data_IF_918538836753
#
_entry.id   IF_918538836753
#
_cell.length_a   1.000
_cell.length_b   1.000
_cell.length_c   1.000
_cell.angle_alpha   90.00
_cell.angle_beta   90.00
_cell.angle_gamma   90.00
#
_symmetry.space_group_name_H-M   'P 1'
#
loop_
_entity.id
_entity.type
_entity.pdbx_description
1 polymer ?
#
# COMPACT_ATOMS: atom_id res chain seq x y z
N UNK A 1 2.80 11.64 9.17
CA UNK A 1 2.36 11.15 8.26
C UNK A 1 1.53 11.98 7.15
N UNK A 2 0.17 12.61 7.51
CA UNK A 2 -0.34 13.13 6.87
C UNK A 2 0.05 14.71 6.87
N UNK A 3 0.56 15.27 7.52
CA UNK A 3 1.32 16.77 7.27
C UNK A 3 2.53 16.53 6.17
N UNK A 4 3.36 15.47 6.04
CA UNK A 4 4.01 14.96 4.93
C UNK A 4 3.53 15.05 3.95
N UNK A 5 2.45 14.22 3.68
CA UNK A 5 1.81 14.25 2.28
C UNK A 5 0.91 15.26 1.52
N UNK A 6 0.38 16.24 2.87
CA UNK A 6 -0.35 17.46 2.46
C UNK A 6 0.97 18.66 2.29
N UNK A 7 2.32 18.88 2.81
CA UNK A 7 3.14 19.44 2.06
C UNK A 7 3.44 18.83 0.45
N UNK A 8 3.49 17.78 0.24
CA UNK A 8 3.68 16.64 -0.61
C UNK A 8 2.40 17.47 -2.13
N UNK A 9 1.63 17.36 -1.64
CA UNK A 9 0.13 17.67 -2.39
C UNK A 9 0.14 19.05 -2.98
N UNK A 10 0.84 19.87 -1.77
CA UNK A 10 0.80 21.93 -1.65
C UNK A 10 2.18 21.49 -2.52
N UNK A 11 3.00 21.18 -2.39
CA UNK A 11 4.47 21.40 -3.08
C UNK A 11 4.54 21.18 -4.68
N UNK A 12 3.93 19.94 -5.27
CA UNK A 12 3.61 19.80 -6.59
C UNK A 12 2.41 20.14 -6.91
N UNK A 13 1.35 21.07 -6.31
CA UNK A 13 -0.02 21.60 -6.79
C UNK A 13 -0.40 20.30 -7.47
N UNK A 14 -0.63 19.64 -7.09
CA UNK A 14 -1.57 18.51 -7.50
C UNK A 14 -2.99 18.08 -7.23
N UNK A 15 -3.43 19.29 -5.69
CA UNK A 15 -4.64 18.88 -5.49
C UNK A 15 -6.04 19.40 -6.75
N UNK A 16 -5.86 19.93 -7.45
CA UNK A 16 -6.60 20.55 -8.41
C UNK A 16 -7.10 18.88 -9.63
N UNK A 17 -6.23 18.43 -9.57
CA UNK A 17 -6.03 16.70 -10.04
C UNK A 17 -6.78 16.17 -9.27
N UNK A 18 -6.76 15.77 -7.76
CA UNK A 18 -7.70 15.07 -6.90
C UNK A 18 -9.26 15.06 -7.91
N UNK A 19 -9.95 13.51 -7.38
CA UNK A 19 -11.20 14.06 -7.80
C UNK A 19 -11.80 14.96 -7.03
N UNK A 20 -12.59 15.79 -7.87
CA UNK A 20 -13.57 16.65 -7.42
C UNK A 20 -14.74 16.01 -6.09
N UNK A 21 -15.33 15.38 -6.28
CA UNK A 21 -16.46 14.22 -5.64
C UNK A 21 -15.49 13.96 -4.01
N UNK A 22 -14.39 13.66 -4.61
CA UNK A 22 -13.95 13.71 -3.03
C UNK A 22 -13.68 14.71 -2.52
N UNK A 23 -12.76 15.53 -3.15
CA UNK A 23 -12.30 17.02 -2.30
C UNK A 23 -13.71 17.36 -1.78
N UNK A 24 -14.47 17.45 -2.23
CA UNK A 24 -15.91 18.33 -2.25
C UNK A 24 -16.65 17.86 -0.99
N UNK A 25 -16.23 16.27 -0.65
CA UNK A 25 -16.85 15.59 0.60
C UNK A 25 -16.10 15.76 1.69
N UNK A 26 -15.48 16.01 1.96
CA UNK A 26 -14.48 16.04 2.85
C UNK A 26 -14.01 17.63 3.43
N UNK A 27 -13.86 17.34 4.64
CA UNK A 27 -13.37 18.63 5.11
C UNK A 27 -11.95 19.09 5.26
N UNK A 28 -10.84 17.63 4.68
CA UNK A 28 -9.30 18.01 4.33
C UNK A 28 -9.08 17.56 2.90
N UNK A 29 -9.60 18.10 2.26
CA UNK A 29 -9.37 17.99 0.70
C UNK A 29 -7.87 16.93 0.39
N UNK A 30 -7.24 17.26 1.12
CA UNK A 30 -5.21 16.68 0.84
C UNK A 30 -5.60 14.90 1.06
N UNK A 31 -6.78 14.70 2.13
CA UNK A 31 -7.15 13.23 2.58
C UNK A 31 -7.17 12.40 1.11
N UNK A 32 -8.08 12.96 0.17
CA UNK A 32 -7.97 12.36 -1.73
C UNK A 32 -7.16 12.42 -2.23
N UNK A 33 -5.49 12.24 -1.65
CA UNK A 33 -4.52 11.87 -1.92
C UNK A 33 -3.96 10.17 -1.80
N UNK A 34 -4.96 9.82 -0.34
CA UNK A 34 -5.17 8.11 -0.46
C UNK A 34 -5.77 7.56 -0.78
N UNK A 35 -5.84 6.36 -1.06
CA UNK A 35 -6.92 5.41 -1.85
C UNK A 35 -7.62 5.06 -0.94
N UNK A 36 -7.57 5.02 0.27
CA UNK A 36 -8.92 4.60 1.22
C UNK A 36 -9.37 6.17 1.46
N UNK A 37 -9.63 7.12 0.99
CA UNK A 37 -10.72 8.05 0.85
C UNK A 37 -11.13 8.09 -0.78
N UNK A 38 -10.12 8.18 -1.42
CA UNK A 38 -9.88 8.64 -3.15
C UNK A 38 -10.80 7.24 -3.84
N UNK A 39 -10.51 5.93 -3.43
CA UNK A 39 -11.08 4.93 -4.50
C UNK A 39 -12.79 4.73 -4.49
N UNK A 40 -13.41 4.98 -3.83
CA UNK A 40 -15.08 4.99 -3.58
C UNK A 40 -15.26 6.09 -4.62
N UNK A 41 -14.96 6.95 -5.08
CA UNK A 41 -15.07 7.96 -5.89
C UNK A 41 -14.50 7.75 -7.48
N UNK A 42 -14.23 6.58 -7.56
CA UNK A 42 -13.61 6.40 -9.07
C UNK A 42 -14.28 5.63 -9.79
N UNK A 43 -15.09 5.22 -10.72
CA UNK A 43 -16.17 5.03 -11.38
C UNK A 43 -15.49 3.69 -12.67
N UNK A 44 -14.28 4.27 -12.86
CA UNK A 44 -13.71 3.50 -13.59
C UNK A 44 -13.44 2.14 -13.06
N UNK A 45 -13.64 0.88 -13.50
CA UNK A 45 -13.27 -0.38 -12.82
C UNK A 45 -11.72 -0.73 -12.90
N UNK A 46 -11.30 -0.57 -11.55
CA UNK A 46 -9.61 -1.42 -11.29
C UNK A 46 -9.25 -2.56 -10.55
N UNK A 47 -8.05 -2.81 -10.51
CA UNK A 47 -7.77 -3.98 -9.52
C UNK A 47 -6.37 -3.13 -9.03
N UNK A 48 -6.86 -3.53 -7.28
CA UNK A 48 -5.78 -3.37 -6.33
C UNK A 48 -4.68 -4.27 -6.62
N UNK A 49 -3.51 -3.93 -6.47
CA UNK A 49 -2.46 -4.94 -6.72
C UNK A 49 -1.71 -4.08 -5.47
N UNK A 50 -1.35 -4.58 -4.44
CA UNK A 50 0.00 -4.43 -3.47
C UNK A 50 0.10 -5.67 -2.68
N UNK A 51 1.85 -4.97 -2.09
CA UNK A 51 2.18 -5.83 -1.13
C UNK A 51 1.77 -5.56 0.26
N UNK A 52 1.22 -6.46 1.34
CA UNK A 52 0.83 -5.99 2.67
C UNK A 52 2.10 -5.30 3.70
N UNK A 53 3.13 -5.80 2.70
CA UNK A 53 4.58 -5.12 3.60
C UNK A 53 5.34 -4.81 2.24
N UNK A 54 4.47 -3.79 1.65
CA UNK A 54 5.82 -3.38 0.74
C UNK A 54 6.93 -2.30 1.31
N UNK A 55 8.33 -2.75 0.24
CA UNK A 55 9.48 -2.78 0.97
C UNK A 55 9.81 -1.06 0.66
N UNK A 56 9.07 -0.50 0.38
CA UNK A 56 8.97 0.77 -0.15
C UNK A 56 8.25 1.77 1.12
N UNK A 57 7.04 1.18 1.22
CA UNK A 57 6.45 1.76 2.43
C UNK A 57 7.17 1.79 3.81
N UNK A 58 7.77 0.21 3.90
CA UNK A 58 8.39 0.11 5.06
C UNK A 58 9.85 0.96 5.21
N UNK A 59 10.61 1.29 3.88
CA UNK A 59 11.91 1.55 3.94
C UNK A 59 11.88 3.13 4.04
N UNK A 60 10.79 3.86 3.62
CA UNK A 60 10.66 5.40 3.47
C UNK A 60 9.59 5.95 4.41
N UNK A 61 8.70 4.93 5.06
CA UNK A 61 7.39 5.54 5.72
C UNK A 61 7.45 4.91 7.16
N UNK A 62 7.63 3.68 7.31
CA UNK A 62 7.73 2.96 8.58
C UNK A 62 8.78 3.45 9.53
N UNK A 63 10.30 3.07 8.92
CA UNK A 63 11.04 2.97 9.34
C UNK A 63 12.96 3.49 8.36
N UNK A 64 12.25 5.09 7.99
CA UNK A 64 13.46 5.48 7.42
C UNK A 64 14.55 5.90 8.02
N UNK A 65 15.86 5.87 7.60
CA UNK A 65 16.87 6.04 8.58
C UNK A 65 16.64 7.63 9.19
N UNK A 66 16.20 8.55 8.90
CA UNK A 66 15.51 9.77 9.42
C UNK A 66 15.07 9.70 10.66
N UNK A 67 14.21 8.44 10.80
CA UNK A 67 13.30 8.37 12.31
C UNK A 67 14.61 6.96 12.89
N UNK A 68 14.80 6.91 12.44
CA UNK A 68 15.96 5.10 13.30
C UNK A 68 17.09 5.72 13.03
N UNK A 69 17.64 6.58 13.87
CA UNK A 69 19.08 7.69 14.20
C UNK A 69 20.24 6.38 15.10
N UNK A 70 19.54 6.00 15.70
CA UNK A 70 20.17 4.33 15.94
C UNK A 70 19.86 3.41 15.84
N UNK A 71 19.80 3.15 14.30
CA UNK A 71 19.47 1.87 13.74
C UNK A 71 18.82 0.67 14.18
N UNK A 72 17.80 0.47 14.76
CA UNK A 72 17.45 -0.21 15.37
C UNK A 72 16.51 -1.47 14.32
N UNK A 73 16.78 -0.60 13.78
CA UNK A 73 15.72 -1.04 12.12
C UNK A 73 16.61 -2.01 11.13
N UNK A 74 17.26 -1.36 11.05
CA UNK A 74 18.76 -1.27 10.14
C UNK A 74 18.85 -3.05 9.39
N UNK A 75 19.18 -3.60 10.33
CA UNK A 75 19.19 -5.58 10.21
C UNK A 75 17.67 -5.89 9.69
N UNK A 76 16.65 -5.74 10.13
CA UNK A 76 15.76 -5.86 9.70
C UNK A 76 15.35 -5.20 8.29
N UNK A 77 15.62 -4.61 8.17
CA UNK A 77 15.45 -3.64 6.55
C UNK A 77 16.23 -4.55 5.83
N UNK A 78 17.72 -4.80 6.10
CA UNK A 78 17.97 -5.79 4.83
C UNK A 78 17.77 -6.89 4.80
N UNK A 79 17.78 -7.99 6.00
CA UNK A 79 17.55 -9.09 6.08
C UNK A 79 16.34 -9.28 6.83
N UNK A 80 14.93 -9.57 6.26
CA UNK A 80 13.76 -9.64 7.21
C UNK A 80 13.77 -10.71 8.35
N UNK A 81 14.69 -11.89 8.27
CA UNK A 81 14.75 -13.15 9.37
C UNK A 81 15.83 -12.39 10.50
N UNK A 82 16.25 -11.07 10.43
CA UNK A 82 17.08 -10.24 11.23
C UNK A 82 16.15 -9.73 12.21
N UNK A 83 14.85 -9.69 11.69
CA UNK A 83 13.65 -8.98 12.59
C UNK A 83 13.56 -9.44 13.92
N UNK A 84 13.76 -8.26 15.19
CA UNK A 84 12.80 -8.84 16.44
C UNK A 84 11.62 -9.20 16.73
N UNK A 85 11.34 -9.47 17.20
CA UNK A 85 9.39 -9.89 17.74
C UNK A 85 8.84 -8.83 17.74
N UNK A 86 9.46 -7.76 18.46
CA UNK A 86 8.73 -6.36 18.53
C UNK A 86 8.32 -5.91 17.23
N UNK A 87 9.62 -6.08 16.13
CA UNK A 87 9.46 -5.27 14.69
C UNK A 87 8.46 -6.18 13.88
N UNK A 88 8.53 -7.27 13.86
CA UNK A 88 7.51 -7.82 13.19
C UNK A 88 6.17 -7.79 13.90
N UNK A 89 5.79 -7.58 14.85
CA UNK A 89 4.67 -7.28 15.46
C UNK A 89 3.93 -5.92 14.95
N UNK A 90 5.00 -4.88 15.24
CA UNK A 90 5.13 -3.48 14.34
C UNK A 90 4.54 -3.86 12.86
N UNK A 91 5.15 -4.23 12.38
CA UNK A 91 5.30 -4.71 10.75
C UNK A 91 3.44 -5.07 10.30
N UNK A 92 3.18 -6.25 11.33
CA UNK A 92 1.77 -6.92 10.98
C UNK A 92 0.91 -6.09 11.45
N UNK A 93 0.90 -5.37 12.75
CA UNK A 93 0.04 -3.80 12.84
C UNK A 93 0.24 -2.84 11.80
N UNK A 94 0.89 -2.77 11.08
CA UNK A 94 0.97 -2.34 9.21
C UNK A 94 0.25 -2.78 8.07
N UNK A 95 0.18 -3.80 8.37
CA UNK A 95 -0.39 -4.69 7.58
C UNK A 95 -2.05 -5.03 7.80
N UNK A 96 -2.29 -5.03 9.53
CA UNK A 96 -3.39 -4.63 9.39
C UNK A 96 -4.40 -3.59 9.28
N UNK A 97 -3.48 -2.56 9.82
CA UNK A 97 -4.28 -1.26 8.96
C UNK A 97 -4.22 -0.86 7.48
N UNK A 98 -3.56 -1.22 7.07
CA UNK A 98 -3.58 -1.22 5.11
C UNK A 98 -4.71 -2.29 5.00
N UNK A 99 -5.04 -3.63 5.21
CA UNK A 99 -6.14 -4.53 5.24
C UNK A 99 -7.24 -3.38 6.08
N UNK A 100 -7.73 -3.06 7.08
CA UNK A 100 -8.43 -2.20 7.59
C UNK A 100 -9.00 -1.46 6.68
N UNK A 101 -8.14 -0.44 5.90
CA UNK A 101 -8.50 0.49 4.99
C UNK A 101 -8.90 0.15 3.63
N UNK A 102 -8.89 -1.12 3.50
CA UNK A 102 -9.19 -1.39 2.21
C UNK A 102 -10.33 -2.38 2.37
N UNK A 103 -11.34 -2.72 3.71
CA UNK A 103 -12.18 -3.48 4.07
C UNK A 103 -13.40 -3.09 3.05
N UNK A 104 -13.93 -1.89 3.39
CA UNK A 104 -14.59 -1.01 2.22
C UNK A 104 -14.50 -1.31 0.82
N UNK A 105 -14.06 -1.03 0.31
CA UNK A 105 -13.67 -1.43 -1.00
C UNK A 105 -13.85 -3.00 -1.68
N UNK A 106 -13.51 -4.20 -0.56
CA UNK A 106 -13.69 -5.37 -0.16
C UNK A 106 -14.94 -5.82 -0.39
N UNK A 107 -15.93 -4.89 0.61
CA UNK A 107 -17.16 -5.63 0.61
C UNK A 107 -18.23 -4.94 -0.03
N UNK A 108 -18.01 -3.78 -0.59
CA UNK A 108 -18.63 -2.94 -1.54
C UNK A 108 -19.07 -3.05 -2.72
N UNK A 109 -17.51 -2.83 -3.39
CA UNK A 109 -17.53 -3.29 -4.53
C UNK A 109 -17.47 -4.00 -5.29
N UNK A 110 -18.36 -4.10 -6.63
CA UNK A 110 -18.90 -5.08 -7.49
C UNK A 110 -18.47 -5.07 -8.47
N UNK A 111 -17.27 -4.31 -9.17
CA UNK A 111 -16.51 -4.09 -10.45
C UNK A 111 -15.09 -4.43 -10.44
N UNK A 112 -14.37 -4.23 -8.81
CA UNK A 112 -13.04 -3.68 -8.79
C UNK A 112 -12.65 -5.19 -8.21
N UNK A 113 -11.04 -5.38 -7.89
CA UNK A 113 -10.52 -6.88 -7.30
C UNK A 113 -9.69 -6.36 -6.46
N UNK A 114 -8.69 -6.89 -5.94
CA UNK A 114 -7.42 -6.89 -5.54
C UNK A 114 -6.55 -8.08 -5.13
N UNK A 115 -5.73 -7.74 -4.93
CA UNK A 115 -4.39 -8.88 -4.71
C UNK A 115 -4.07 -8.67 -3.84
N UNK A 116 -4.19 -9.02 -2.66
CA UNK A 116 -3.40 -8.34 -1.52
C UNK A 116 -2.25 -9.39 -0.81
N UNK A 117 -1.15 -10.01 -1.18
CA UNK A 117 0.13 -10.95 -0.36
C UNK A 117 0.81 -10.92 0.74
N UNK A 118 1.44 -11.29 1.26
CA UNK A 118 2.13 -11.29 2.22
C UNK A 118 3.61 -11.25 1.81
N UNK A 119 4.22 -10.68 0.71
CA UNK A 119 5.56 -11.10 0.69
C UNK A 119 6.20 -9.67 0.75
N UNK A 120 7.55 -9.71 0.90
CA UNK A 120 8.16 -8.43 1.45
C UNK A 120 8.68 -8.34 -0.31
N UNK A 121 7.72 -7.06 -0.67
CA UNK A 121 7.68 -6.53 -2.21
C UNK A 121 7.50 -5.52 -2.62
N UNK A 122 7.88 -4.84 -3.76
CA UNK A 122 7.69 -3.86 -4.28
C UNK A 122 7.62 -4.14 -5.97
N UNK A 123 6.42 -2.92 -6.48
CA UNK A 123 6.49 -3.01 -7.94
C UNK A 123 6.15 -4.54 -8.26
N UNK A 124 5.31 -4.76 -8.14
CA UNK A 124 4.94 -6.05 -8.72
C UNK A 124 4.13 -6.35 -9.72
N UNK A 125 3.75 -5.69 -10.71
CA UNK A 125 3.69 -5.66 -12.16
C UNK A 125 4.73 -5.71 -13.03
N UNK A 126 5.92 -5.74 -13.15
CA UNK A 126 7.15 -5.28 -13.66
C UNK A 126 7.59 -6.06 -14.43
N UNK A 127 7.78 -7.10 -12.89
CA UNK A 127 8.57 -8.97 -13.81
C UNK A 127 7.58 -9.92 -14.22
N UNK A 128 8.05 -10.61 -15.11
CA UNK A 128 7.71 -11.25 -15.75
C UNK A 128 7.84 -12.78 -14.49
N UNK A 129 8.80 -12.72 -13.76
CA UNK A 129 9.48 -13.70 -13.00
C UNK A 129 7.70 -13.78 -11.90
N UNK A 130 7.85 -12.67 -11.62
CA UNK A 130 6.66 -12.32 -10.42
C UNK A 130 5.55 -12.51 -10.84
N UNK A 131 4.92 -12.49 -11.87
CA UNK A 131 3.82 -13.00 -12.92
C UNK A 131 3.75 -14.29 -13.21
N UNK A 132 4.42 -15.00 -13.54
CA UNK A 132 4.57 -16.03 -14.69
C UNK A 132 5.38 -17.46 -14.10
N UNK A 133 6.80 -16.96 -13.44
CA UNK A 133 7.46 -17.81 -12.61
C UNK A 133 6.99 -18.90 -11.36
N UNK A 134 7.08 -19.98 -11.64
CA UNK A 134 6.83 -21.01 -10.55
C UNK A 134 6.51 -20.78 -9.59
N UNK A 135 8.02 -20.08 -9.01
CA UNK A 135 7.31 -18.88 -7.86
C UNK A 135 6.45 -18.11 -6.98
N UNK A 136 5.82 -17.26 -8.27
CA UNK A 136 5.00 -16.39 -8.53
C UNK A 136 4.06 -16.62 -6.95
N UNK A 137 4.00 -15.16 -6.42
CA UNK A 137 3.10 -15.18 -5.30
C UNK A 137 1.74 -15.18 -6.15
N UNK A 138 0.99 -16.31 -4.89
CA UNK A 138 -0.27 -16.75 -4.83
C UNK A 138 -1.29 -16.82 -3.96
N UNK A 139 -2.44 -16.73 -4.08
CA UNK A 139 -3.75 -16.31 -2.65
C UNK A 139 -4.68 -17.20 -3.35
N UNK A 140 -5.16 -18.31 -2.45
CA UNK A 140 -5.76 -19.23 -2.71
C UNK A 140 -5.33 -20.24 -3.93
N UNK A 141 -3.84 -20.45 -4.14
CA UNK A 141 -3.68 -21.12 -5.47
C UNK A 141 -4.06 -20.06 -6.23
N UNK A 142 -3.85 -19.04 -6.55
CA UNK A 142 -4.17 -18.38 -7.93
C UNK A 142 -3.26 -17.43 -7.65
N UNK A 143 -2.66 -17.16 -9.40
CA UNK A 143 -1.25 -16.11 -8.87
C UNK A 143 -2.40 -14.63 -9.40
N UNK A 144 -1.40 -13.60 -9.47
CA UNK A 144 -1.41 -12.29 -9.83
C UNK A 144 -2.44 -12.37 -11.01
N UNK A 145 -2.10 -12.83 -12.45
CA UNK A 145 -2.67 -12.51 -13.77
C UNK A 145 -4.12 -13.02 -13.74
N UNK A 146 -3.50 -14.80 -13.49
CA UNK A 146 -5.28 -15.10 -12.54
C UNK A 146 -6.16 -15.04 -12.15
N UNK A 147 -6.18 -14.38 -11.26
CA UNK A 147 -6.81 -12.95 -10.47
C UNK A 147 -7.61 -11.64 -10.51
N UNK A 148 -6.93 -11.57 -11.91
CA UNK A 148 -7.14 -9.91 -12.38
C UNK A 148 -8.58 -9.98 -13.53
N UNK A 149 -8.67 -11.62 -14.23
CA UNK A 149 -9.55 -11.16 -15.03
C UNK A 149 -10.74 -12.69 -14.73
#
# INVERSE_FOLDING_TARGET
MRYFFKSLVTLQGIEQNLNENCTSALSDPDLCFFPQYALKYISTPYFILNSAYDVFQFHHILAPPSADPLGYWSHCRVNKSACTPAQINTLQGFRLSMLAALKPFYFYSKRGGMFINSCFAHCQSESQETWFGDDSPRINKKTIPRSSW
#
